data_IF_214486591847
#
_entry.id   IF_214486591847
#
_cell.length_a   1.000
_cell.length_b   1.000
_cell.length_c   1.000
_cell.angle_alpha   90.00
_cell.angle_beta   90.00
_cell.angle_gamma   90.00
#
_symmetry.space_group_name_H-M   'P 1'
#
loop_
_entity.id
_entity.type
_entity.pdbx_description
1 polymer ?
#
# COMPACT_ATOMS: atom_id res chain seq x y z
N UNK A 1 -7.52 -73.05 -32.13
CA UNK A 1 -8.99 -72.79 -32.34
C UNK A 1 -10.24 -72.41 -31.41
N UNK A 2 -10.49 -71.72 -31.89
CA UNK A 2 -11.28 -70.88 -32.76
C UNK A 2 -11.55 -69.57 -33.59
N UNK A 3 -10.97 -69.25 -34.62
CA UNK A 3 -11.39 -67.51 -35.18
C UNK A 3 -12.69 -67.34 -35.49
N UNK A 4 -12.91 -65.89 -35.34
CA UNK A 4 -13.89 -65.25 -35.83
C UNK A 4 -13.22 -63.61 -35.96
N UNK A 5 -13.33 -63.11 -37.54
CA UNK A 5 -14.13 -62.20 -38.23
C UNK A 5 -14.27 -60.85 -37.63
N UNK A 6 -13.19 -59.54 -38.07
CA UNK A 6 -13.42 -58.89 -39.27
C UNK A 6 -14.50 -57.91 -39.95
N UNK A 7 -14.10 -56.48 -39.79
CA UNK A 7 -15.25 -55.85 -40.80
C UNK A 7 -14.29 -54.50 -39.44
N UNK A 8 -13.44 -53.89 -40.28
CA UNK A 8 -13.93 -52.23 -41.99
C UNK A 8 -14.64 -51.65 -41.70
N UNK A 9 -14.66 -50.72 -40.69
CA UNK A 9 -15.11 -49.16 -40.73
C UNK A 9 -14.36 -48.17 -41.08
N UNK A 10 -14.51 -47.19 -42.57
CA UNK A 10 -13.70 -46.21 -42.67
C UNK A 10 -14.01 -45.11 -42.00
N UNK A 11 -13.15 -44.09 -41.90
CA UNK A 11 -12.99 -42.72 -41.28
C UNK A 11 -13.41 -41.94 -42.36
N UNK A 12 -14.04 -40.64 -41.73
CA UNK A 12 -14.31 -39.49 -42.70
C UNK A 12 -13.22 -38.30 -41.97
N UNK A 13 -12.07 -37.57 -43.49
CA UNK A 13 -11.55 -36.91 -42.99
C UNK A 13 -11.91 -35.36 -41.96
N UNK A 14 -11.42 -34.54 -41.46
CA UNK A 14 -11.30 -33.40 -41.45
C UNK A 14 -9.88 -32.62 -41.26
N UNK A 15 -9.62 -32.18 -42.49
CA UNK A 15 -8.48 -31.25 -43.08
C UNK A 15 -8.49 -29.84 -41.92
N UNK A 16 -7.26 -29.49 -41.21
CA UNK A 16 -6.96 -28.36 -41.19
C UNK A 16 -6.51 -27.46 -41.86
N UNK A 17 -7.20 -26.33 -41.86
CA UNK A 17 -6.70 -25.02 -42.68
C UNK A 17 -6.98 -23.41 -41.65
N UNK A 18 -5.71 -23.27 -41.63
CA UNK A 18 -5.82 -22.18 -40.67
C UNK A 18 -6.13 -20.70 -41.38
N UNK A 19 -6.89 -19.62 -40.74
CA UNK A 19 -6.85 -18.57 -41.16
C UNK A 19 -6.95 -17.37 -39.96
N UNK A 20 -6.27 -16.59 -39.96
CA UNK A 20 -5.76 -15.83 -39.00
C UNK A 20 -7.14 -15.05 -39.36
N UNK A 21 -7.10 -14.33 -37.74
CA UNK A 21 -7.80 -13.32 -37.34
C UNK A 21 -7.31 -12.25 -36.19
N UNK A 22 -6.81 -11.63 -36.09
CA UNK A 22 -6.22 -10.60 -35.16
C UNK A 22 -7.53 -9.62 -33.95
N UNK A 23 -6.97 -9.27 -32.42
CA UNK A 23 -7.65 -8.02 -32.45
C UNK A 23 -8.54 -8.67 -31.20
N UNK A 24 -8.36 -8.20 -30.11
CA UNK A 24 -8.73 -6.91 -29.11
C UNK A 24 -8.14 -7.11 -28.13
N UNK A 25 -7.79 -6.01 -27.60
CA UNK A 25 -7.23 -5.56 -26.23
C UNK A 25 -8.16 -5.80 -25.41
N UNK A 26 -7.84 -6.47 -24.43
CA UNK A 26 -8.71 -6.65 -22.51
C UNK A 26 -7.75 -5.22 -22.05
N UNK A 27 -8.08 -4.22 -22.24
CA UNK A 27 -7.11 -3.12 -21.27
C UNK A 27 -7.96 -3.90 -20.09
N UNK A 28 -6.86 -3.88 -19.06
CA UNK A 28 -6.85 -3.91 -17.82
C UNK A 28 -7.89 -3.40 -16.88
N UNK A 29 -9.19 -3.46 -16.78
CA UNK A 29 -10.33 -2.94 -15.78
C UNK A 29 -9.56 -2.42 -14.08
N UNK A 30 -8.62 -1.37 -13.60
CA UNK A 30 -8.69 -1.08 -12.49
C UNK A 30 -9.90 -1.24 -11.94
N UNK A 31 -10.05 -2.35 -11.16
CA UNK A 31 -11.34 -2.55 -10.00
C UNK A 31 -11.07 -1.76 -8.99
N UNK A 32 -11.43 -0.70 -9.25
CA UNK A 32 -11.49 0.67 -8.08
C UNK A 32 -12.29 0.06 -6.50
N UNK A 33 -11.46 -0.59 -5.85
CA UNK A 33 -11.49 -0.59 -4.29
C UNK A 33 -12.21 0.02 -3.79
N UNK A 34 -13.16 0.49 -3.75
CA UNK A 34 -14.27 1.19 -2.75
C UNK A 34 -15.10 1.11 -2.02
N UNK A 35 -15.04 0.18 -0.73
CA UNK A 35 -16.16 -0.13 -0.50
C UNK A 35 -16.02 -0.58 1.09
N UNK A 36 -16.30 -0.01 2.12
CA UNK A 36 -16.45 -0.12 3.75
C UNK A 36 -15.43 0.24 4.42
N UNK A 37 -15.29 1.65 5.07
CA UNK A 37 -14.84 1.56 6.42
C UNK A 37 -14.20 2.37 6.69
N UNK A 38 -14.09 3.73 7.45
CA UNK A 38 -13.37 4.68 8.09
C UNK A 38 -12.34 5.84 7.07
N UNK A 39 -12.30 6.75 6.94
CA UNK A 39 -11.69 7.86 6.12
C UNK A 39 -10.19 7.68 5.60
N UNK A 40 -9.88 7.06 6.38
CA UNK A 40 -7.95 6.98 6.12
C UNK A 40 -7.87 5.85 4.56
N UNK A 41 -6.84 6.45 4.16
CA UNK A 41 -6.15 5.70 3.06
C UNK A 41 -5.61 4.78 3.38
N UNK A 42 -5.51 3.46 2.41
CA UNK A 42 -4.61 2.56 2.58
C UNK A 42 -3.11 3.04 1.25
N UNK A 43 -2.26 2.25 1.28
CA UNK A 43 -1.50 2.49 0.28
C UNK A 43 -0.48 3.47 0.15
N UNK A 44 0.45 3.83 -0.51
CA UNK A 44 2.01 4.38 -0.43
C UNK A 44 1.76 5.89 -0.20
N UNK A 45 1.77 6.64 -0.01
CA UNK A 45 2.07 8.16 -0.72
C UNK A 45 2.93 8.97 -0.30
N UNK A 46 4.05 10.07 -0.78
CA UNK A 46 5.58 10.39 -1.10
C UNK A 46 5.02 12.33 -1.39
N UNK A 47 6.08 12.90 -0.25
CA UNK A 47 6.36 14.20 -0.43
C UNK A 47 7.81 14.61 -0.49
N UNK A 48 7.79 15.50 -1.65
CA UNK A 48 9.51 15.77 -1.45
C UNK A 48 9.34 16.97 -1.48
N UNK A 49 10.27 17.95 -0.85
CA UNK A 49 9.92 19.35 -0.30
C UNK A 49 11.39 19.27 0.05
N UNK A 50 12.20 21.09 -0.98
CA UNK A 50 12.87 21.63 -0.23
C UNK A 50 13.32 22.22 0.81
N UNK A 51 14.32 22.15 1.48
CA UNK A 51 14.14 22.45 2.92
C UNK A 51 14.46 24.08 3.34
N UNK A 52 14.98 24.39 2.59
CA UNK A 52 15.28 26.16 2.51
C UNK A 52 13.89 27.21 1.94
N UNK A 53 13.29 26.37 0.60
CA UNK A 53 12.46 27.44 0.28
C UNK A 53 10.82 26.89 0.25
N UNK A 54 10.65 25.70 0.96
CA UNK A 54 9.52 25.00 0.86
C UNK A 54 8.72 24.70 0.01
N UNK A 55 9.39 24.53 -1.30
CA UNK A 55 9.48 24.38 -2.44
C UNK A 55 8.86 22.83 -2.53
N UNK A 56 7.50 22.12 -3.17
CA UNK A 56 7.13 21.06 -3.63
C UNK A 56 7.70 20.42 -4.87
N UNK A 57 8.71 19.43 -4.97
CA UNK A 57 10.18 19.10 -5.96
C UNK A 57 9.16 17.95 -5.99
N UNK A 58 8.32 16.93 -5.40
CA UNK A 58 7.09 16.03 -6.01
C UNK A 58 5.87 15.79 -4.93
N UNK A 59 5.28 14.84 -5.72
CA UNK A 59 3.80 14.63 -4.58
C UNK A 59 2.89 13.25 -5.42
N UNK A 60 2.63 12.63 -4.43
CA UNK A 60 1.45 11.58 -4.41
C UNK A 60 0.71 11.27 -3.36
N UNK A 61 -0.75 11.40 -3.58
CA UNK A 61 -1.59 11.59 -2.42
C UNK A 61 -1.33 12.01 -1.05
N UNK A 62 -0.22 13.07 -1.25
CA UNK A 62 0.33 13.84 -0.05
C UNK A 62 -1.02 14.26 0.72
N UNK A 63 -1.83 14.89 0.80
CA UNK A 63 -2.77 15.22 1.58
C UNK A 63 -3.90 13.87 2.21
N UNK A 64 -3.74 12.82 1.45
CA UNK A 64 -5.05 11.98 1.61
C UNK A 64 -4.83 11.33 3.37
N UNK A 65 -6.04 11.83 4.12
CA UNK A 65 -5.69 10.99 5.46
C UNK A 65 -5.11 9.92 5.70
N UNK A 66 -4.24 9.59 6.51
CA UNK A 66 -3.29 8.48 6.74
C UNK A 66 -2.95 8.43 8.64
N UNK A 67 -2.94 7.22 8.95
CA UNK A 67 -2.78 6.91 9.92
C UNK A 67 -1.29 7.03 10.11
N UNK A 68 -0.67 7.82 11.09
CA UNK A 68 0.66 8.36 10.67
C UNK A 68 1.63 7.23 11.80
N UNK A 69 0.88 6.84 12.80
CA UNK A 69 1.98 5.70 13.86
C UNK A 69 3.07 6.47 14.46
N UNK A 70 4.19 6.06 14.57
CA UNK A 70 5.04 6.43 15.14
C UNK A 70 5.55 8.17 14.73
N UNK A 71 5.38 8.65 13.18
CA UNK A 71 5.18 10.22 12.48
C UNK A 71 5.00 10.93 13.57
N UNK A 72 3.50 10.61 14.37
CA UNK A 72 3.18 11.58 16.06
C UNK A 72 4.17 12.05 16.49
N UNK A 73 5.48 10.81 16.82
CA UNK A 73 6.83 11.52 18.02
C UNK A 73 7.23 13.03 17.58
N UNK A 74 6.99 13.37 15.93
CA UNK A 74 7.49 14.75 15.34
C UNK A 74 6.99 15.82 16.01
N UNK A 75 5.67 15.59 16.07
CA UNK A 75 5.06 16.51 17.13
C UNK A 75 5.33 16.48 18.38
N UNK A 76 5.58 15.70 19.21
CA UNK A 76 5.52 15.37 20.69
C UNK A 76 6.96 15.88 20.55
N UNK A 77 8.18 15.72 19.61
CA UNK A 77 9.29 16.21 19.92
C UNK A 77 9.37 17.98 19.21
N UNK A 78 8.67 18.62 18.74
CA UNK A 78 8.17 19.84 18.30
C UNK A 78 7.86 20.18 19.54
N UNK A 79 7.03 20.01 20.53
CA UNK A 79 6.66 20.49 21.61
C UNK A 79 7.75 20.55 22.75
N UNK A 80 8.20 19.32 23.00
CA UNK A 80 9.25 19.12 23.93
C UNK A 80 10.24 20.36 23.61
N UNK A 81 10.83 20.72 22.42
CA UNK A 81 11.78 21.44 22.05
C UNK A 81 11.52 22.84 22.23
N UNK A 82 10.19 23.22 22.23
CA UNK A 82 9.87 24.73 22.15
C UNK A 82 9.54 24.86 23.30
N UNK A 83 9.47 24.23 24.40
CA UNK A 83 9.33 24.15 26.03
C UNK A 83 11.11 24.15 26.42
N UNK A 84 11.95 24.03 25.82
CA UNK A 84 13.08 23.81 26.13
C UNK A 84 13.62 25.10 25.59
N UNK A 85 13.44 26.07 24.37
CA UNK A 85 14.03 27.00 23.89
C UNK A 85 13.01 27.89 24.89
N UNK A 86 12.37 28.08 25.41
CA UNK A 86 11.16 28.79 26.66
C UNK A 86 12.21 28.71 27.87
N UNK A 87 12.99 27.28 27.78
CA UNK A 87 13.15 27.49 29.02
C UNK A 87 13.01 26.95 30.42
N UNK A 88 11.49 26.27 30.14
CA UNK A 88 10.86 25.44 30.77
C UNK A 88 11.51 24.21 31.34
N UNK A 89 12.08 23.72 30.35
CA UNK A 89 12.92 22.24 30.39
C UNK A 89 14.14 22.39 30.02
N UNK A 90 15.41 21.43 30.32
CA UNK A 90 16.41 21.13 30.32
C UNK A 90 16.69 19.40 30.30
N UNK A 91 17.60 19.27 29.75
CA UNK A 91 18.15 18.10 29.58
C UNK A 91 18.41 17.26 30.70
N UNK A 92 18.49 18.12 31.49
CA UNK A 92 18.78 17.60 33.24
C UNK A 92 17.85 17.72 34.57
N UNK A 93 16.66 18.42 32.97
CA UNK A 93 15.61 18.09 33.82
C UNK A 93 14.83 16.65 34.58
N UNK A 94 15.12 16.70 35.69
CA UNK A 94 13.97 15.39 36.62
C UNK A 94 12.88 15.08 36.23
N UNK A 95 12.14 14.21 35.84
CA UNK A 95 10.81 13.88 35.50
C UNK A 95 10.72 12.29 36.06
N UNK A 96 9.23 12.72 36.41
CA UNK A 96 8.82 11.17 37.60
C UNK A 96 8.10 10.51 36.56
N UNK A 97 8.72 9.11 36.20
CA UNK A 97 7.88 8.21 35.62
C UNK A 97 6.66 7.83 36.46
N UNK A 98 5.50 8.02 35.95
CA UNK A 98 3.94 7.84 37.06
C UNK A 98 3.78 6.78 36.45
N UNK A 99 3.07 6.10 36.98
CA UNK A 99 2.31 4.73 37.59
C UNK A 99 1.79 4.12 35.78
N UNK A 100 1.11 4.85 35.44
CA UNK A 100 0.68 5.02 34.35
C UNK A 100 1.35 4.89 33.01
N UNK A 101 2.37 5.61 32.70
CA UNK A 101 3.12 5.38 32.13
C UNK A 101 3.96 4.53 32.17
N UNK A 102 4.68 3.77 33.26
CA UNK A 102 4.92 2.63 33.86
C UNK A 102 4.27 1.27 32.82
N UNK A 103 2.95 1.21 32.99
CA UNK A 103 2.21 0.05 32.72
C UNK A 103 2.03 0.21 30.99
N UNK A 104 2.44 1.09 30.89
CA UNK A 104 2.07 1.12 28.70
C UNK A 104 2.75 0.15 28.12
N UNK A 105 2.18 -0.88 27.58
CA UNK A 105 2.82 -1.52 26.86
C UNK A 105 3.71 -1.10 25.82
N UNK A 106 4.62 -1.54 25.34
CA UNK A 106 5.90 -1.01 24.28
C UNK A 106 5.61 -1.39 23.20
N UNK A 107 5.23 0.28 22.18
CA UNK A 107 4.40 0.46 20.93
C UNK A 107 6.15 0.24 19.78
#
# INVERSE_FOLDING_TARGET
>A
MVMASTGVDAKPRKHKSAHAQSQSKKASASKSDDTTGSGWKTGTAAIIVDGNTGKVLYEDKADALRHPASLTKVMTLYLLFEQMEAGRLNLNSEMVVSARAAAQSPS
#
